data_IF_400326613042
#
_entry.id   IF_400326613042
#
_cell.length_a   1.000
_cell.length_b   1.000
_cell.length_c   1.000
_cell.angle_alpha   90.00
_cell.angle_beta   90.00
_cell.angle_gamma   90.00
#
_symmetry.space_group_name_H-M   'P 1'
#
loop_
_entity.id
_entity.type
_entity.pdbx_description
1 polymer ?
#
# COMPACT_ATOMS: atom_id res chain seq x y z
N UNK A 1 7.87 -22.59 -13.15
CA UNK A 1 7.66 -21.69 -11.51
C UNK A 1 7.89 -20.18 -11.78
N UNK A 2 6.41 -19.60 -10.97
CA UNK A 2 6.69 -18.41 -10.81
C UNK A 2 7.39 -17.61 -9.65
N UNK A 3 7.29 -16.21 -9.75
CA UNK A 3 7.72 -15.66 -8.41
C UNK A 3 6.97 -15.79 -7.28
N UNK A 4 7.50 -15.63 -5.79
CA UNK A 4 6.74 -15.98 -4.81
C UNK A 4 5.78 -15.02 -4.84
N UNK A 5 4.24 -15.67 -4.28
CA UNK A 5 3.05 -14.88 -4.20
C UNK A 5 3.12 -14.73 -2.89
N UNK A 6 3.30 -12.93 -3.15
CA UNK A 6 3.37 -11.90 -1.99
C UNK A 6 1.54 -11.48 -1.86
N UNK A 7 1.69 -10.96 -0.67
CA UNK A 7 0.21 -11.16 0.24
C UNK A 7 0.18 -9.33 0.64
N UNK A 8 -0.57 -8.44 -0.52
CA UNK A 8 -0.57 -7.63 -0.24
C UNK A 8 -1.82 -6.78 0.17
N UNK A 9 -1.74 -5.78 1.12
CA UNK A 9 -3.15 -5.34 1.75
C UNK A 9 -3.35 -3.65 0.74
N UNK A 10 -4.22 -3.61 0.20
CA UNK A 10 -4.62 -2.42 -0.48
C UNK A 10 -5.40 -1.72 0.46
N UNK A 11 -4.98 -0.56 0.76
CA UNK A 11 -5.71 0.74 1.34
C UNK A 11 -5.92 1.63 0.60
N UNK A 12 -7.34 2.20 0.21
CA UNK A 12 -7.88 3.07 -0.79
C UNK A 12 -9.32 3.12 -0.07
N UNK A 13 -10.34 4.49 -0.52
CA UNK A 13 -11.33 4.66 -0.05
C UNK A 13 -11.77 4.71 -1.45
N UNK A 14 -11.71 5.02 -2.43
CA UNK A 14 -12.17 5.24 -3.40
C UNK A 14 -12.41 3.78 -4.39
N UNK A 15 -13.68 3.37 -4.59
CA UNK A 15 -13.98 1.71 -4.63
C UNK A 15 -13.25 1.59 -6.02
N UNK A 16 -13.76 2.17 -7.08
CA UNK A 16 -13.29 1.88 -8.53
C UNK A 16 -11.54 1.71 -8.54
N UNK A 17 -10.87 2.50 -7.94
CA UNK A 17 -9.87 2.11 -7.99
C UNK A 17 -9.09 1.44 -7.20
N UNK A 18 -9.65 1.31 -6.02
CA UNK A 18 -9.37 -0.22 -5.49
C UNK A 18 -9.44 -0.97 -6.25
N UNK A 19 -10.38 -1.40 -7.18
CA UNK A 19 -11.40 -2.47 -7.58
C UNK A 19 -10.28 -2.80 -8.85
N UNK A 20 -9.56 -1.84 -9.53
CA UNK A 20 -8.50 -1.59 -10.36
C UNK A 20 -7.32 -2.04 -9.97
N UNK A 21 -6.64 -2.12 -8.98
CA UNK A 21 -5.63 -2.51 -8.19
C UNK A 21 -5.27 -3.63 -7.85
N UNK A 22 -6.16 -3.89 -6.85
CA UNK A 22 -6.85 -5.60 -6.77
C UNK A 22 -6.68 -6.16 -8.05
N UNK A 23 -7.50 -6.14 -9.15
CA UNK A 23 -7.51 -7.02 -10.23
C UNK A 23 -5.89 -7.14 -11.09
N UNK A 24 -5.39 -5.36 -11.28
CA UNK A 24 -3.95 -6.05 -11.72
C UNK A 24 -2.98 -6.31 -11.08
N UNK A 25 -2.79 -6.47 -9.57
CA UNK A 25 -1.72 -7.13 -8.73
C UNK A 25 -2.30 -8.42 -8.48
N UNK A 26 -3.38 -9.33 -8.55
CA UNK A 26 -4.01 -10.26 -8.50
C UNK A 26 -3.63 -10.87 -10.25
N UNK A 27 -3.47 -10.14 -11.43
CA UNK A 27 -3.06 -10.69 -12.89
C UNK A 27 -1.48 -11.10 -12.09
N UNK A 28 -0.74 -9.90 -11.92
CA UNK A 28 0.69 -10.95 -11.47
C UNK A 28 0.61 -12.12 -10.45
N UNK A 29 -0.22 -12.51 -10.40
CA UNK A 29 0.20 -13.71 -9.19
C UNK A 29 0.22 -13.60 -7.95
N UNK A 30 -0.33 -12.35 -7.41
CA UNK A 30 -0.30 -11.98 -6.16
C UNK A 30 -1.74 -11.95 -5.63
N UNK A 31 -1.84 -12.44 -3.88
CA UNK A 31 -3.26 -12.24 -3.35
C UNK A 31 -3.36 -10.91 -2.64
N UNK A 32 -4.77 -10.72 -2.81
CA UNK A 32 -5.18 -9.10 -2.25
C UNK A 32 -5.87 -9.64 -0.79
N UNK A 33 -5.39 -8.27 0.09
CA UNK A 33 -6.56 -7.97 0.59
C UNK A 33 -7.07 -6.59 0.59
N UNK A 34 -8.14 -6.12 0.70
CA UNK A 34 -8.54 -4.59 0.61
C UNK A 34 -9.34 -4.22 1.73
N UNK A 35 -9.27 -3.09 2.00
CA UNK A 35 -9.16 -2.11 3.33
C UNK A 35 -9.90 -0.92 2.72
N UNK A 36 -10.88 0.08 2.74
CA UNK A 36 -11.74 1.46 2.52
C UNK A 36 -11.08 2.06 3.21
N UNK A 37 -10.61 1.85 5.02
CA UNK A 37 -10.12 2.92 5.50
C UNK A 37 -9.37 2.59 6.44
N UNK A 38 -8.91 3.14 7.61
CA UNK A 38 -8.01 3.11 8.54
C UNK A 38 -7.99 1.78 9.26
N UNK A 39 -9.53 1.78 9.55
CA UNK A 39 -9.71 0.78 10.92
C UNK A 39 -9.73 -0.50 10.23
N UNK A 40 -10.26 -0.66 9.22
CA UNK A 40 -10.54 -1.81 8.28
C UNK A 40 -8.82 -2.56 8.04
N UNK A 41 -8.03 -1.92 7.29
CA UNK A 41 -6.46 -1.88 7.47
C UNK A 41 -6.01 -2.46 8.75
N UNK A 42 -6.19 -1.71 9.58
CA UNK A 42 -5.49 -2.15 11.07
C UNK A 42 -5.99 -3.55 11.39
N UNK A 43 -7.38 -3.94 11.40
CA UNK A 43 -8.38 -4.94 11.35
C UNK A 43 -7.21 -6.28 10.95
N UNK A 44 -7.18 -6.32 9.54
CA UNK A 44 -6.36 -6.71 8.65
C UNK A 44 -4.66 -6.96 9.42
N UNK A 45 -4.48 -6.06 9.85
CA UNK A 45 -2.87 -5.73 10.39
C UNK A 45 -2.78 -6.28 12.07
N UNK A 46 -3.71 -6.35 12.47
CA UNK A 46 -3.99 -7.11 14.09
C UNK A 46 -4.08 -8.54 13.62
N UNK A 47 -4.77 -8.75 12.41
CA UNK A 47 -4.70 -10.55 13.03
C UNK A 47 -3.95 -11.13 12.67
N UNK A 48 -3.86 -12.48 11.94
CA UNK A 48 -3.03 -13.83 11.82
C UNK A 48 -2.58 -13.71 10.49
N UNK A 49 -3.28 -12.74 9.76
CA UNK A 49 -3.40 -12.93 8.30
C UNK A 49 -2.10 -13.06 7.62
N UNK A 50 -0.93 -13.11 7.31
CA UNK A 50 0.03 -13.31 6.20
C UNK A 50 -0.20 -11.73 5.61
N UNK A 51 0.39 -10.69 5.68
CA UNK A 51 0.26 -9.08 4.89
C UNK A 51 2.19 -9.35 4.56
N UNK A 52 2.53 -8.88 3.18
CA UNK A 52 3.96 -8.87 2.99
C UNK A 52 4.14 -7.19 2.64
N UNK A 53 3.01 -6.38 2.03
CA UNK A 53 3.22 -5.05 1.29
C UNK A 53 2.22 -4.10 2.05
N UNK A 54 1.81 -3.48 2.27
CA UNK A 54 1.00 -2.56 2.62
C UNK A 54 1.12 -1.64 1.32
N UNK A 55 -0.15 -1.55 0.61
CA UNK A 55 -0.05 -0.48 -0.48
C UNK A 55 -1.37 0.29 -0.26
N UNK A 56 -0.75 1.71 0.33
CA UNK A 56 -1.85 2.99 0.80
C UNK A 56 -1.79 4.21 0.24
N UNK A 57 -2.98 4.74 -0.20
CA UNK A 57 -3.44 6.17 -0.36
C UNK A 57 -2.57 6.91 1.13
N UNK A 58 -2.07 7.66 0.18
CA UNK A 58 -1.58 8.82 1.47
C UNK A 58 -2.87 9.50 1.99
N UNK A 59 -3.71 10.24 1.20
CA UNK A 59 -4.99 10.46 1.45
C UNK A 59 -5.91 9.51 1.83
N UNK A 60 -6.36 9.37 2.86
CA UNK A 60 -7.43 8.81 2.85
C UNK A 60 -9.18 8.74 3.66
N UNK A 61 -9.89 9.10 3.05
CA UNK A 61 -10.99 10.05 3.11
C UNK A 61 -10.69 11.25 3.28
N UNK A 62 -10.94 12.19 4.60
CA UNK A 62 -10.50 13.51 5.28
C UNK A 62 -9.42 13.60 5.86
N UNK A 63 -8.75 12.25 5.74
CA UNK A 63 -7.51 12.27 6.93
C UNK A 63 -5.99 12.66 5.70
N UNK A 64 -5.81 13.98 5.79
CA UNK A 64 -4.80 14.40 5.13
C UNK A 64 -3.95 13.59 4.52
N UNK A 65 -2.91 12.61 6.38
CA UNK A 65 -1.66 12.09 6.30
C UNK A 65 -2.00 10.45 6.71
N UNK A 66 -3.31 10.41 6.65
CA UNK A 66 -4.18 9.20 6.95
C UNK A 66 -2.99 7.43 6.81
N UNK A 67 -2.73 7.71 5.28
CA UNK A 67 -1.78 6.60 4.88
C UNK A 67 -0.35 6.57 5.88
N UNK A 68 0.05 7.79 5.81
CA UNK A 68 1.34 8.08 6.79
C UNK A 68 1.12 7.48 8.23
N UNK A 69 0.19 7.73 8.96
CA UNK A 69 0.17 7.17 10.27
C UNK A 69 -0.49 5.61 10.32
N UNK A 70 -1.09 5.16 9.56
CA UNK A 70 -1.30 3.94 9.21
C UNK A 70 -0.56 2.76 8.85
N UNK A 71 0.54 3.84 8.10
CA UNK A 71 2.19 3.33 8.01
C UNK A 71 2.92 3.01 9.24
N UNK A 72 2.85 3.96 9.76
CA UNK A 72 4.02 3.99 10.82
C UNK A 72 3.28 2.84 11.90
N UNK A 73 1.83 2.57 12.24
CA UNK A 73 1.20 2.19 13.32
C UNK A 73 1.21 0.64 12.90
N UNK A 74 1.17 0.38 11.03
CA UNK A 74 1.69 -1.07 10.76
C UNK A 74 3.20 -1.78 10.82
N UNK A 75 3.94 -0.65 10.43
CA UNK A 75 5.51 -1.21 11.05
C UNK A 75 5.49 -1.30 12.51
N UNK A 76 4.82 -0.65 13.59
CA UNK A 76 4.74 -1.14 14.45
C UNK A 76 4.17 -2.74 15.32
N UNK A 77 3.31 -2.92 14.55
CA UNK A 77 2.68 -4.07 14.56
C UNK A 77 3.20 -5.37 14.03
N UNK A 78 4.00 -4.81 12.87
CA UNK A 78 4.92 -5.88 11.39
C UNK A 78 5.99 -5.59 11.16
N UNK A 79 7.29 -5.70 12.16
CA UNK A 79 8.82 -4.61 11.75
C UNK A 79 9.15 -5.10 10.05
N UNK A 80 8.93 -6.25 9.72
CA UNK A 80 9.02 -6.49 8.27
C UNK A 80 8.09 -6.61 7.06
N UNK A 81 7.21 -5.51 7.39
CA UNK A 81 5.95 -5.41 6.20
C UNK A 81 6.78 -4.12 5.64
N UNK A 82 6.77 -4.20 4.19
CA UNK A 82 7.20 -3.04 3.51
C UNK A 82 5.90 -2.46 2.84
N UNK A 83 6.44 -1.02 2.80
CA UNK A 83 5.22 -0.16 2.44
C UNK A 83 5.08 0.34 0.73
N UNK A 84 4.52 0.65 0.22
CA UNK A 84 4.01 1.39 -1.10
C UNK A 84 2.71 2.42 -0.83
N UNK A 85 3.35 3.66 -0.82
CA UNK A 85 2.29 4.96 -1.04
C UNK A 85 1.89 5.04 -2.05
N UNK A 86 0.81 5.36 -2.59
CA UNK A 86 0.39 5.87 -3.66
C UNK A 86 -0.56 7.64 -3.31
N UNK A 87 -0.55 8.30 -4.20
CA UNK A 87 -1.19 9.51 -4.07
C UNK A 87 -0.94 10.47 -5.43
N UNK A 88 -2.46 11.02 -5.66
CA UNK A 88 -2.51 12.35 -6.58
C UNK A 88 -2.33 13.63 -6.61
N UNK A 89 -1.20 13.92 -5.81
CA UNK A 89 -0.80 15.08 -5.48
C UNK A 89 0.23 15.15 -5.15
N UNK A 90 1.14 16.17 -4.90
CA UNK A 90 2.57 16.48 -5.56
C UNK A 90 3.15 16.29 -3.61
N UNK A 91 3.67 15.57 -3.74
CA UNK A 91 4.34 15.22 -2.62
C UNK A 91 5.81 15.98 -2.18
N UNK A 92 5.20 16.74 -1.14
CA UNK A 92 6.18 17.72 -0.37
C UNK A 92 7.14 17.51 0.28
N UNK A 93 8.33 18.10 0.82
CA UNK A 93 9.75 17.36 1.91
C UNK A 93 8.76 17.25 2.69
N UNK A 94 7.50 18.39 3.28
CA UNK A 94 6.41 17.62 4.57
C UNK A 94 6.28 16.33 4.76
N UNK A 95 5.66 15.96 3.21
CA UNK A 95 5.11 14.76 3.90
C UNK A 95 6.26 13.78 3.39
N UNK A 96 7.01 13.86 2.81
CA UNK A 96 8.47 12.89 2.96
C UNK A 96 8.89 12.58 4.06
N UNK A 97 8.88 13.83 5.31
CA UNK A 97 9.57 13.35 6.09
C UNK A 97 8.59 12.45 7.10
N UNK A 98 7.26 12.23 6.76
CA UNK A 98 6.38 11.43 7.62
C UNK A 98 6.27 9.73 7.10
N UNK A 99 7.02 9.75 5.98
CA UNK A 99 6.90 8.47 5.09
C UNK A 99 8.25 7.41 6.26
N UNK A 100 7.16 6.18 6.19
CA UNK A 100 8.50 5.38 7.02
C UNK A 100 9.60 4.93 6.19
N UNK A 101 10.64 4.74 6.76
CA UNK A 101 11.96 4.53 5.85
C UNK A 101 11.86 3.64 5.02
N UNK A 102 12.88 3.72 3.49
CA UNK A 102 12.75 2.56 3.01
C UNK A 102 11.80 2.76 1.97
N UNK A 103 10.75 3.52 1.71
CA UNK A 103 9.38 3.11 1.07
C UNK A 103 9.41 3.96 0.01
N UNK A 104 8.45 3.69 -0.96
CA UNK A 104 8.22 4.16 -2.33
C UNK A 104 6.78 5.35 -2.46
N UNK A 105 6.49 5.41 -3.08
CA UNK A 105 5.46 6.70 -3.87
C UNK A 105 5.28 6.31 -5.21
N UNK A 106 4.00 5.86 -5.33
CA UNK A 106 3.93 5.85 -6.72
C UNK A 106 2.55 6.88 -6.99
N UNK A 107 2.90 7.88 -8.00
CA UNK A 107 2.01 9.12 -7.95
C UNK A 107 0.70 8.41 -8.76
N UNK A 108 -0.52 8.98 -8.70
CA UNK A 108 -1.59 8.69 -9.74
C UNK A 108 -1.76 9.59 -10.80
N UNK A 109 -2.49 9.26 -11.78
CA UNK A 109 -2.56 8.23 -12.22
C UNK A 109 -1.85 7.46 -12.57
N UNK A 110 -1.11 5.79 -12.09
CA UNK A 110 -0.76 5.06 -12.88
C UNK A 110 -0.19 4.01 -13.81
N UNK A 111 0.16 3.45 -14.72
CA UNK A 111 -0.24 2.54 -15.72
C UNK A 111 0.25 1.06 -14.80
N UNK A 112 -0.47 -0.13 -15.53
CA UNK A 112 -0.63 -1.59 -14.81
C UNK A 112 1.17 -1.40 -14.54
N UNK A 113 1.76 -1.52 -15.61
CA UNK A 113 3.64 -1.67 -15.22
C UNK A 113 4.25 -0.88 -14.42
N UNK A 114 3.70 0.65 -14.37
CA UNK A 114 4.22 1.22 -12.74
C UNK A 114 3.82 0.40 -11.38
N UNK A 115 2.15 0.50 -11.76
CA UNK A 115 2.43 -0.51 -10.40
C UNK A 115 3.28 -1.65 -9.84
N UNK A 116 3.27 -2.36 -11.24
CA UNK A 116 3.94 -3.54 -10.94
C UNK A 116 5.60 -3.60 -10.52
N UNK A 117 6.18 -2.18 -11.19
CA UNK A 117 7.25 -1.98 -10.99
C UNK A 117 7.57 -1.97 -9.81
N UNK A 118 6.71 -0.98 -9.17
CA UNK A 118 6.80 -0.52 -7.55
C UNK A 118 6.89 -1.64 -6.87
N UNK A 119 5.98 -2.53 -6.88
CA UNK A 119 5.84 -3.78 -6.23
C UNK A 119 6.89 -4.17 -5.93
N UNK A 120 7.18 -5.27 -7.31
CA UNK A 120 8.59 -5.68 -7.43
C UNK A 120 9.89 -4.79 -6.50
N UNK A 121 9.93 -3.28 -6.68
CA UNK A 121 10.92 -2.34 -5.85
C UNK A 121 10.91 -2.98 -4.27
N UNK A 122 9.81 -2.63 -3.81
CA UNK A 122 9.43 -3.03 -2.44
C UNK A 122 9.77 -4.19 -1.97
N UNK A 123 9.47 -5.16 -2.76
CA UNK A 123 9.73 -6.86 -2.19
C UNK A 123 11.00 -6.73 -2.43
N UNK A 124 11.72 -6.56 -3.20
CA UNK A 124 12.94 -6.55 -3.65
C UNK A 124 14.20 -5.95 -1.96
N UNK A 125 13.25 -4.88 -2.03
CA UNK A 125 14.39 -3.45 -1.01
C UNK A 125 14.88 -4.42 0.34
#
# INVERSE_FOLDING_TARGET
>A
MGAPMAVILIVEDEVFTREVAEMTIQDWGHQTLSACDVEEALSFLRSAQPIDVLFTDIYLRKLVTGGCDLARQAIALRPELRVLYTTGNLVTDKMKALFVEGTRCLRKPYTPHELQDSVVAVLAA
#
